data_IF_830997671633
#
_entry.id   IF_830997671633
#
_cell.length_a   1.000
_cell.length_b   1.000
_cell.length_c   1.000
_cell.angle_alpha   90.00
_cell.angle_beta   90.00
_cell.angle_gamma   90.00
#
_symmetry.space_group_name_H-M   'P 1'
#
loop_
_entity.id
_entity.type
_entity.pdbx_description
1 polymer ?
#
# COMPACT_ATOMS: atom_id res chain seq x y z
N UNK A 1 -5.08 9.96 -0.09
CA UNK A 1 -4.50 11.15 -1.30
C UNK A 1 -2.76 11.47 -0.75
N UNK A 2 -1.92 11.21 -1.18
CA UNK A 2 -0.40 11.35 -0.60
C UNK A 2 -0.30 12.85 -0.57
N UNK A 3 -0.80 13.64 -1.58
CA UNK A 3 -0.71 15.05 -1.46
C UNK A 3 -1.31 15.94 -0.80
N UNK A 4 -0.71 16.45 0.67
CA UNK A 4 -2.11 17.18 1.25
C UNK A 4 -2.04 19.15 0.65
N UNK A 5 -1.17 19.21 -0.39
CA UNK A 5 -1.07 20.91 -1.47
C UNK A 5 -2.16 20.27 -2.77
N UNK A 6 -2.60 19.08 -2.77
CA UNK A 6 -3.74 18.62 -3.93
C UNK A 6 -4.95 19.42 -4.02
N UNK A 7 -5.76 20.00 -4.30
CA UNK A 7 -6.80 21.04 -4.51
C UNK A 7 -7.67 19.49 -4.98
N UNK A 8 -9.73 19.96 -5.07
CA UNK A 8 -10.44 19.35 -5.46
C UNK A 8 -10.61 18.74 -7.06
N UNK A 9 -9.75 19.80 -8.06
CA UNK A 9 -9.30 19.96 -9.32
C UNK A 9 -8.30 19.05 -9.38
N UNK A 10 -7.68 18.16 -8.55
CA UNK A 10 -6.42 17.96 -8.76
C UNK A 10 -4.87 18.94 -9.24
N UNK A 11 -5.17 20.31 -8.97
CA UNK A 11 -4.29 21.32 -9.01
C UNK A 11 -3.52 21.02 -7.87
N UNK A 12 -2.24 21.49 -8.14
CA UNK A 12 -0.85 21.44 -6.57
C UNK A 12 -0.91 22.79 -6.61
N UNK A 13 -1.33 22.91 -5.03
CA UNK A 13 -1.53 24.58 -4.39
C UNK A 13 -0.22 25.27 -4.34
N UNK A 14 1.21 24.14 -4.05
CA UNK A 14 2.42 25.00 -4.35
C UNK A 14 2.93 25.65 -5.40
N UNK A 15 2.86 24.55 -6.80
CA UNK A 15 3.39 24.74 -7.94
C UNK A 15 2.35 25.02 -8.63
N UNK A 16 1.34 25.38 -9.02
CA UNK A 16 -0.22 26.33 -9.68
C UNK A 16 -0.18 24.91 -10.81
N UNK A 17 0.40 24.02 -10.96
CA UNK A 17 -0.05 22.50 -11.87
C UNK A 17 -0.69 21.73 -11.33
N UNK A 18 -1.71 21.38 -12.87
CA UNK A 18 -1.97 20.21 -12.69
C UNK A 18 -1.73 18.69 -12.49
N UNK A 19 -1.83 18.01 -11.86
CA UNK A 19 -1.30 16.72 -11.29
C UNK A 19 -1.87 15.77 -12.27
N UNK A 20 -1.31 14.70 -12.69
CA UNK A 20 -1.98 13.43 -13.54
C UNK A 20 -1.09 12.52 -13.31
N UNK A 21 -1.26 10.89 -14.11
CA UNK A 21 -0.50 9.95 -14.08
C UNK A 21 1.10 10.45 -14.26
N UNK A 22 0.70 10.96 -15.23
CA UNK A 22 2.31 10.79 -15.97
C UNK A 22 3.28 12.61 -15.29
N UNK A 23 1.84 13.29 -13.74
CA UNK A 23 3.04 14.75 -13.76
C UNK A 23 2.45 14.68 -11.87
N UNK A 24 3.62 14.18 -11.56
CA UNK A 24 3.44 13.93 -10.28
C UNK A 24 3.58 15.06 -9.04
N UNK A 25 3.52 15.65 -8.39
CA UNK A 25 4.21 16.72 -7.09
C UNK A 25 4.96 16.02 -6.48
N UNK A 26 6.21 16.83 -6.59
CA UNK A 26 6.95 16.09 -5.29
C UNK A 26 6.98 16.89 -3.87
N UNK A 27 6.59 17.98 -3.94
CA UNK A 27 5.82 17.86 -2.46
C UNK A 27 4.40 17.12 -1.86
N UNK A 28 5.32 15.65 -1.35
CA UNK A 28 3.75 14.45 -1.07
C UNK A 28 4.90 13.68 0.45
N UNK A 29 3.57 13.46 1.07
CA UNK A 29 3.52 13.07 2.51
C UNK A 29 3.49 11.35 2.17
N UNK A 30 4.22 10.33 2.65
CA UNK A 30 3.82 9.00 2.19
C UNK A 30 2.90 8.88 3.31
N UNK A 31 1.46 8.93 3.54
CA UNK A 31 1.24 8.40 4.34
C UNK A 31 1.02 7.02 4.96
N UNK A 32 0.71 6.57 6.01
CA UNK A 32 1.40 5.15 6.48
C UNK A 32 -0.31 4.65 6.12
N UNK A 33 -1.58 5.42 6.54
CA UNK A 33 -2.81 5.02 6.48
C UNK A 33 -2.83 4.32 4.35
N UNK A 34 -2.09 4.68 3.52
CA UNK A 34 -2.30 4.62 2.47
C UNK A 34 -0.91 3.23 2.10
N UNK A 35 -0.23 2.91 3.21
CA UNK A 35 0.18 1.47 3.27
C UNK A 35 -0.25 0.48 3.07
N UNK A 36 -0.22 -0.30 1.98
CA UNK A 36 -1.09 -1.29 1.99
C UNK A 36 0.07 -2.65 2.36
N UNK A 37 -0.98 -2.60 3.77
CA UNK A 37 0.20 -4.09 5.27
C UNK A 37 0.30 -5.17 4.47
N UNK A 38 0.20 -5.47 3.62
CA UNK A 38 0.29 -7.00 3.13
C UNK A 38 1.98 -7.91 3.27
N UNK A 39 1.92 -8.01 4.25
CA UNK A 39 2.80 -9.30 4.23
C UNK A 39 2.75 -10.57 4.82
N UNK A 40 3.83 -11.61 5.01
CA UNK A 40 3.14 -12.88 5.65
C UNK A 40 2.47 -12.72 7.19
N UNK A 41 2.60 -11.66 7.71
CA UNK A 41 1.99 -11.76 9.18
C UNK A 41 0.38 -11.41 9.15
N UNK A 42 0.36 -10.41 7.97
CA UNK A 42 -1.06 -10.00 7.44
C UNK A 42 -1.93 -11.02 6.51
N UNK A 43 -0.91 -12.23 6.02
CA UNK A 43 -1.92 -13.48 4.98
C UNK A 43 -2.53 -14.33 5.84
N UNK A 44 -3.75 -15.06 5.67
CA UNK A 44 -4.64 -16.18 6.07
C UNK A 44 -3.20 -17.17 6.01
N UNK A 45 -2.49 -17.54 5.27
CA UNK A 45 -2.07 -18.59 5.01
C UNK A 45 -0.37 -18.56 5.81
N UNK A 46 -0.17 -17.67 6.41
CA UNK A 46 1.02 -17.99 7.15
C UNK A 46 1.60 -18.61 8.23
N UNK A 47 2.63 -19.65 8.15
CA UNK A 47 3.13 -20.72 9.17
C UNK A 47 1.93 -21.68 8.70
N UNK A 48 0.78 -22.18 7.71
CA UNK A 48 -0.02 -22.81 7.05
C UNK A 48 0.87 -23.67 6.14
N UNK A 49 0.00 -24.90 6.49
CA UNK A 49 0.67 -26.05 5.08
C UNK A 49 0.03 -25.48 4.07
N UNK A 50 -0.53 -25.01 3.40
CA UNK A 50 -0.99 -24.08 1.86
C UNK A 50 -0.51 -23.20 1.85
N UNK A 51 0.69 -22.64 2.78
CA UNK A 51 1.92 -21.94 2.36
C UNK A 51 2.19 -22.26 0.86
N UNK A 52 2.59 -20.85 -0.44
CA UNK A 52 3.19 -20.98 -1.35
C UNK A 52 4.94 -20.68 -0.91
N UNK A 53 5.49 -20.59 0.17
CA UNK A 53 6.84 -20.49 0.62
C UNK A 53 6.40 -20.51 2.25
N UNK A 54 6.31 -21.89 2.23
CA UNK A 54 6.44 -22.02 3.65
C UNK A 54 7.89 -22.07 4.57
N UNK A 55 9.22 -22.04 3.88
CA UNK A 55 10.49 -21.72 4.29
C UNK A 55 11.03 -21.14 4.47
N UNK A 56 10.56 -19.95 3.61
CA UNK A 56 11.12 -18.43 3.10
C UNK A 56 10.25 -17.48 3.60
N UNK A 57 8.52 -18.17 4.38
CA UNK A 57 7.77 -16.81 4.72
C UNK A 57 8.70 -16.38 5.90
N UNK A 58 8.61 -14.92 6.36
CA UNK A 58 8.89 -13.99 7.40
C UNK A 58 7.98 -12.97 7.84
N UNK A 59 8.15 -12.14 8.77
CA UNK A 59 7.76 -11.27 9.13
C UNK A 59 8.27 -10.13 8.17
N UNK A 60 7.63 -8.68 8.12
CA UNK A 60 7.55 -8.25 6.66
C UNK A 60 8.03 -8.15 5.46
N UNK A 61 8.16 -9.99 5.30
CA UNK A 61 8.38 -10.07 3.48
C UNK A 61 7.09 -10.04 2.91
N UNK A 62 6.83 -9.48 1.88
CA UNK A 62 5.72 -9.25 0.71
C UNK A 62 5.79 -10.79 0.37
N UNK A 63 4.44 -11.26 -0.22
CA UNK A 63 4.12 -12.15 -0.93
C UNK A 63 3.20 -11.83 -2.13
N UNK A 64 3.40 -12.56 -3.39
CA UNK A 64 2.42 -12.07 -4.58
C UNK A 64 1.71 -12.92 -4.76
N UNK A 65 1.37 -14.25 -3.74
CA UNK A 65 -0.07 -14.92 -3.45
C UNK A 65 -0.04 -14.35 -2.18
N UNK A 66 -0.34 -13.75 -1.44
CA UNK A 66 -1.10 -13.10 -0.23
C UNK A 66 -2.53 -13.34 -0.17
N UNK A 67 -2.83 -13.88 0.94
CA UNK A 67 -4.38 -14.13 1.01
C UNK A 67 -5.01 -13.11 1.55
N UNK A 68 -6.18 -12.25 2.19
CA UNK A 68 -6.70 -11.84 3.32
C UNK A 68 -7.21 -12.58 4.32
N UNK A 69 -6.87 -12.30 5.58
CA UNK A 69 -7.48 -13.00 6.59
C UNK A 69 -8.99 -12.45 6.38
N UNK A 70 -9.90 -13.57 6.28
CA UNK A 70 -11.71 -13.59 6.55
C UNK A 70 -11.97 -12.79 8.01
N UNK A 71 -12.53 -11.33 7.71
CA UNK A 71 -12.78 -10.49 8.65
C UNK A 71 -13.95 -11.17 9.30
N UNK A 72 -14.26 -11.88 10.66
CA UNK A 72 -15.73 -12.49 10.73
C UNK A 72 -15.75 -11.38 11.54
N UNK A 73 -16.82 -11.31 10.81
CA UNK A 73 -17.83 -9.95 12.18
C UNK A 73 -18.59 -10.85 12.62
#
# INVERSE_FOLDING_TARGET
MNCDNMMSDSMCKVHGVKVASHYTCDHFEMKAELADHRDCTSCQRYERDDCANPAKASPGMMCSVWAPREFRA
#
